data_IF_895149375587
#
_entry.id   IF_895149375587
#
_cell.length_a   1.000
_cell.length_b   1.000
_cell.length_c   1.000
_cell.angle_alpha   90.00
_cell.angle_beta   90.00
_cell.angle_gamma   90.00
#
_symmetry.space_group_name_H-M   'P 1'
#
loop_
_entity.id
_entity.type
_entity.pdbx_description
1 polymer ?
#
# COMPACT_ATOMS: atom_id res chain seq x y z
N UNK A 1 -34.42 1.32 0.58
CA UNK A 1 -34.12 1.49 -0.90
C UNK A 1 -32.81 2.38 -0.59
N UNK A 2 -31.25 2.28 -1.45
CA UNK A 2 -30.74 3.14 -1.54
C UNK A 2 -30.61 4.02 -1.96
N UNK A 3 -30.51 5.40 -1.07
CA UNK A 3 -31.03 6.72 -1.13
C UNK A 3 -29.42 7.03 -2.50
N UNK A 4 -30.33 7.48 -3.20
CA UNK A 4 -29.28 7.85 -4.82
C UNK A 4 -28.41 9.23 -4.38
N UNK A 5 -27.30 8.83 -3.98
CA UNK A 5 -26.33 10.04 -3.61
C UNK A 5 -26.21 10.84 -4.54
N UNK A 6 -25.50 12.07 -4.42
CA UNK A 6 -25.17 12.70 -5.60
C UNK A 6 -24.11 12.97 -5.22
N UNK A 7 -23.48 13.30 -7.25
CA UNK A 7 -21.78 13.24 -7.16
C UNK A 7 -20.75 13.90 -6.09
N UNK A 8 -21.42 14.95 -5.93
CA UNK A 8 -20.75 15.90 -4.84
C UNK A 8 -20.38 14.68 -3.50
N UNK A 9 -21.69 14.02 -2.93
CA UNK A 9 -21.81 13.57 -2.00
C UNK A 9 -21.02 11.87 -2.15
N UNK A 10 -20.66 10.98 -3.34
CA UNK A 10 -19.90 10.15 -3.68
C UNK A 10 -18.75 10.31 -3.35
N UNK A 11 -18.03 11.54 -3.96
CA UNK A 11 -16.50 12.43 -3.81
C UNK A 11 -16.76 12.53 -2.46
N UNK A 12 -17.11 13.22 -1.29
CA UNK A 12 -17.23 13.16 -0.22
C UNK A 12 -16.70 11.66 0.63
N UNK A 13 -17.34 10.73 0.14
CA UNK A 13 -17.93 9.29 0.97
C UNK A 13 -16.71 8.74 0.44
N UNK A 14 -15.59 9.07 -0.96
CA UNK A 14 -15.12 8.25 -1.60
C UNK A 14 -15.80 6.76 -1.29
N UNK A 15 -16.43 6.47 -2.47
CA UNK A 15 -17.61 5.57 -3.15
C UNK A 15 -17.68 5.84 -4.57
N UNK A 16 -18.60 4.54 -5.00
CA UNK A 16 -18.55 4.15 -6.13
C UNK A 16 -17.55 5.19 -7.02
N UNK A 17 -17.51 5.80 -7.96
CA UNK A 17 -16.52 6.81 -8.98
C UNK A 17 -15.42 6.60 -8.09
N UNK A 18 -15.96 6.86 -6.70
CA UNK A 18 -14.57 7.79 -5.94
C UNK A 18 -14.02 6.38 -5.18
N UNK A 19 -14.37 5.64 -5.26
CA UNK A 19 -13.53 4.64 -4.24
C UNK A 19 -12.32 4.37 -4.58
N UNK A 20 -11.41 3.52 -3.66
CA UNK A 20 -10.16 3.20 -3.88
C UNK A 20 -9.77 2.55 -2.66
N UNK A 21 -9.36 1.64 -3.57
CA UNK A 21 -8.82 -0.22 -3.34
C UNK A 21 -7.70 -0.23 -3.42
N UNK A 22 -6.87 -0.37 -2.55
CA UNK A 22 -5.66 -0.31 -2.25
C UNK A 22 -5.06 -2.18 -1.14
N UNK A 23 -4.03 -1.92 -0.49
CA UNK A 23 -3.69 -3.02 0.42
C UNK A 23 -2.68 -2.69 1.22
N UNK A 24 -2.20 -3.13 2.82
CA UNK A 24 -1.23 -3.25 3.25
C UNK A 24 0.09 -4.07 2.80
N UNK A 25 1.06 -3.19 3.63
CA UNK A 25 2.84 -4.20 3.08
C UNK A 25 3.01 -4.17 4.80
N UNK A 26 3.76 -5.11 4.93
CA UNK A 26 4.44 -5.14 5.69
C UNK A 26 6.04 -5.65 6.10
N UNK A 27 7.13 -5.54 5.99
CA UNK A 27 8.44 -6.43 6.47
C UNK A 27 9.71 -5.81 7.41
N UNK A 28 10.37 -6.81 7.59
CA UNK A 28 11.51 -6.43 8.74
C UNK A 28 12.75 -6.74 8.34
N UNK A 29 13.21 -5.68 8.32
CA UNK A 29 14.89 -5.92 7.98
C UNK A 29 15.58 -6.19 9.27
N UNK A 30 16.72 -7.47 8.71
CA UNK A 30 17.66 -8.84 9.85
C UNK A 30 17.99 -6.99 10.78
N UNK A 31 18.48 -7.57 12.02
CA UNK A 31 18.84 -7.07 13.55
C UNK A 31 20.36 -6.71 12.56
N UNK A 32 20.56 -5.18 13.26
CA UNK A 32 21.99 -4.78 12.51
C UNK A 32 22.32 -3.63 10.99
N UNK A 33 20.75 -3.93 10.51
CA UNK A 33 20.81 -3.16 9.09
C UNK A 33 21.15 -1.79 9.62
N UNK A 34 21.93 -0.54 8.77
CA UNK A 34 21.86 0.60 9.17
C UNK A 34 20.97 1.29 8.68
N UNK A 35 20.82 2.48 9.10
CA UNK A 35 19.55 3.66 8.87
C UNK A 35 20.22 3.79 6.70
N UNK A 36 20.71 3.55 6.39
CA UNK A 36 21.29 4.33 4.83
C UNK A 36 21.26 3.36 4.53
N UNK A 37 20.91 1.67 4.77
CA UNK A 37 20.65 0.24 3.68
C UNK A 37 18.93 0.53 4.09
N UNK A 38 18.78 0.63 5.13
CA UNK A 38 17.05 0.71 5.09
C UNK A 38 16.51 2.28 4.01
N UNK A 39 17.10 3.36 4.31
CA UNK A 39 16.66 4.23 3.02
C UNK A 39 16.73 4.14 2.27
N UNK A 40 17.79 3.53 1.90
CA UNK A 40 18.51 3.06 0.18
C UNK A 40 17.28 2.00 -0.57
N UNK A 41 17.05 0.79 0.91
CA UNK A 41 16.26 0.05 0.44
C UNK A 41 14.74 0.40 0.17
N UNK A 42 14.23 1.62 0.59
CA UNK A 42 12.90 2.10 0.43
C UNK A 42 12.98 2.79 -0.64
N UNK A 43 14.04 3.87 -0.70
CA UNK A 43 14.09 4.31 -2.17
C UNK A 43 14.25 3.95 -2.98
N UNK A 44 14.63 2.00 -3.37
CA UNK A 44 14.73 1.43 -4.23
C UNK A 44 13.07 1.08 -4.45
N UNK A 45 12.53 0.67 -3.35
CA UNK A 45 10.98 0.14 -3.72
C UNK A 45 10.38 1.32 -4.38
N UNK A 46 10.17 2.56 -3.74
CA UNK A 46 9.73 3.27 -4.50
C UNK A 46 10.12 3.84 -6.09
N UNK A 47 11.43 3.77 -6.65
CA UNK A 47 11.82 3.44 -8.01
C UNK A 47 11.56 2.58 -8.69
N UNK A 48 11.54 1.27 -8.02
CA UNK A 48 11.55 0.15 -8.55
C UNK A 48 9.84 -0.26 -9.32
N UNK A 49 9.38 -0.33 -7.91
CA UNK A 49 7.96 -0.97 -8.02
C UNK A 49 6.58 0.53 -8.05
N UNK A 50 6.94 1.42 -6.73
CA UNK A 50 5.47 2.11 -6.91
C UNK A 50 5.64 3.30 -7.77
N UNK A 51 6.77 3.62 -8.62
CA UNK A 51 6.29 5.42 -9.27
C UNK A 51 6.00 5.11 -10.95
N UNK A 52 6.77 3.32 -11.12
CA UNK A 52 6.29 3.29 -12.22
C UNK A 52 5.13 2.39 -13.00
N UNK A 53 4.69 2.10 -11.74
CA UNK A 53 3.37 1.17 -11.90
C UNK A 53 1.95 2.54 -11.58
N UNK A 54 2.44 3.86 -11.19
CA UNK A 54 1.64 4.65 -10.74
C UNK A 54 0.75 4.54 -9.40
N UNK A 55 1.55 3.29 -8.42
CA UNK A 55 0.93 3.28 -6.93
C UNK A 55 1.35 4.24 -6.14
N UNK A 56 0.64 4.72 -4.84
CA UNK A 56 1.50 5.37 -3.98
C UNK A 56 1.09 4.51 -2.53
N UNK A 57 2.77 5.24 -2.06
CA UNK A 57 2.85 4.31 -0.49
C UNK A 57 3.16 5.18 0.53
N UNK A 58 2.35 5.03 1.11
CA UNK A 58 2.09 5.39 2.14
C UNK A 58 2.78 4.78 3.72
N UNK A 59 3.90 4.86 4.34
CA UNK A 59 4.41 3.97 5.06
C UNK A 59 5.29 4.65 5.97
N UNK A 60 5.38 3.90 7.63
CA UNK A 60 6.83 4.31 8.19
C UNK A 60 7.35 3.09 8.79
N UNK A 61 8.53 3.22 9.32
CA UNK A 61 9.12 2.15 9.82
C UNK A 61 10.80 2.58 10.63
N UNK A 62 11.26 1.68 11.31
CA UNK A 62 12.77 1.56 11.22
C UNK A 62 13.12 0.20 10.90
N UNK A 63 13.61 -1.34 11.68
CA UNK A 63 13.88 -2.26 11.57
C UNK A 63 12.56 -3.10 10.80
N UNK A 64 11.43 -2.59 11.67
CA UNK A 64 10.13 -2.49 11.00
C UNK A 64 9.53 -1.72 10.57
N UNK A 65 8.71 -1.87 9.00
CA UNK A 65 7.85 -1.18 8.14
C UNK A 65 6.28 -1.77 8.06
N UNK A 66 5.90 -0.79 8.07
CA UNK A 66 4.19 -1.00 7.66
C UNK A 66 4.12 0.19 7.04
N UNK A 67 2.67 -0.23 5.77
CA UNK A 67 2.43 0.55 5.16
C UNK A 67 1.26 0.21 4.09
N UNK A 68 0.87 1.58 3.68
CA UNK A 68 -0.58 0.72 2.59
C UNK A 68 0.00 1.36 1.31
N UNK A 69 -0.87 1.01 0.39
CA UNK A 69 -0.29 0.80 -0.70
C UNK A 69 -2.10 1.05 -1.54
N UNK A 70 -2.18 2.19 -2.43
CA UNK A 70 -2.92 2.84 -3.29
C UNK A 70 -2.71 2.83 -4.68
N UNK A 71 -3.23 3.35 -5.71
CA UNK A 71 -2.90 4.05 -7.12
C UNK A 71 -2.66 5.77 -6.40
N UNK A 72 -2.39 6.41 -7.39
CA UNK A 72 -1.58 8.03 -7.58
C UNK A 72 -3.13 8.49 -7.45
N UNK A 73 -4.01 8.02 -8.47
CA UNK A 73 -4.99 8.24 -9.19
C UNK A 73 -6.19 7.58 -8.46
N UNK A 74 -7.60 8.19 -8.34
CA UNK A 74 -8.68 7.14 -7.85
C UNK A 74 -9.26 5.92 -8.81
N UNK A 75 -8.85 5.08 -7.99
CA UNK A 75 -9.24 3.90 -8.69
C UNK A 75 -8.80 2.76 -7.63
N UNK A 76 -8.60 1.83 -8.37
CA UNK A 76 -8.44 0.43 -7.48
C UNK A 76 -7.08 -0.32 -7.94
N UNK A 77 -6.13 -0.77 -7.00
CA UNK A 77 -5.36 -1.82 -6.93
C UNK A 77 -5.72 -3.29 -6.94
N UNK A 78 -4.95 -3.89 -8.26
CA UNK A 78 -5.30 -4.87 -8.83
C UNK A 78 -4.88 -6.02 -7.99
N UNK A 79 -4.80 -7.49 -7.81
CA UNK A 79 -4.09 -8.56 -7.35
C UNK A 79 -2.62 -8.68 -8.28
N UNK A 80 -2.35 -7.98 -9.57
CA UNK A 80 -1.59 -8.17 -10.24
C UNK A 80 -0.65 -7.10 -9.53
N UNK A 81 -0.72 -6.30 -8.87
CA UNK A 81 -0.42 -4.81 -8.21
C UNK A 81 0.35 -5.51 -7.15
N UNK A 82 -0.30 -6.60 -5.81
CA UNK A 82 0.01 -7.35 -4.50
C UNK A 82 1.06 -8.15 -5.32
N UNK A 83 1.02 -8.88 -6.22
CA UNK A 83 1.67 -9.77 -6.25
C UNK A 83 3.36 -9.60 -6.84
N UNK A 84 3.21 -8.20 -7.90
CA UNK A 84 4.49 -7.99 -7.86
C UNK A 84 4.85 -7.38 -7.12
N UNK A 85 4.18 -6.30 -5.85
CA UNK A 85 4.89 -5.69 -4.53
C UNK A 85 5.49 -6.97 -4.06
N UNK A 86 4.93 -8.21 -3.63
CA UNK A 86 5.13 -9.27 -2.92
C UNK A 86 6.36 -9.72 -3.17
N UNK A 87 6.34 -9.87 -4.49
CA UNK A 87 7.88 -10.62 -5.26
C UNK A 87 9.11 -9.92 -4.95
N UNK A 88 8.84 -8.60 -5.21
CA UNK A 88 9.63 -7.49 -5.15
C UNK A 88 10.40 -7.49 -3.58
N UNK A 89 9.82 -7.25 -2.81
CA UNK A 89 9.79 -7.54 -1.22
C UNK A 89 10.70 -8.94 -0.47
N UNK A 90 9.96 -10.14 -1.14
CA UNK A 90 10.44 -11.55 -1.64
C UNK A 90 12.25 -11.50 -1.89
N UNK A 91 12.74 -11.09 -3.20
CA UNK A 91 14.17 -10.83 -3.52
C UNK A 91 14.80 -10.17 -3.32
N UNK A 92 14.32 -9.27 -2.09
CA UNK A 92 15.17 -8.59 -1.24
C UNK A 92 15.60 -9.57 0.12
N UNK A 93 17.03 -9.22 0.78
CA UNK A 93 17.12 -9.51 2.10
C UNK A 93 15.93 -9.08 3.34
N UNK A 94 15.03 -9.03 3.53
CA UNK A 94 13.97 -8.73 4.37
C UNK A 94 12.97 -10.26 4.72
N UNK A 95 12.83 -10.07 6.11
CA UNK A 95 11.55 -10.91 6.97
C UNK A 95 10.16 -10.38 7.18
N UNK A 96 9.75 -11.85 7.46
CA UNK A 96 8.24 -11.38 7.89
C UNK A 96 7.63 -10.41 6.51
N UNK A 97 8.02 -10.64 5.67
CA UNK A 97 6.94 -10.08 4.41
C UNK A 97 5.49 -10.40 4.37
N UNK A 98 4.99 -9.31 4.16
CA UNK A 98 3.29 -9.72 4.29
C UNK A 98 2.54 -8.74 3.54
N UNK A 99 1.57 -8.93 2.86
CA UNK A 99 1.14 -8.23 1.80
C UNK A 99 -0.67 -8.75 2.08
N UNK A 100 -1.53 -7.71 1.91
CA UNK A 100 -3.09 -8.15 2.96
C UNK A 100 -3.41 -8.34 1.80
N UNK A 101 -4.62 -8.39 1.52
CA UNK A 101 -5.66 -8.42 0.79
C UNK A 101 -6.10 -7.02 0.06
N UNK A 102 -6.92 -6.70 -1.00
CA UNK A 102 -6.93 -5.83 -1.47
C UNK A 102 -8.50 -5.16 -0.78
N UNK A 103 -8.75 -3.89 0.18
CA UNK A 103 -9.86 -3.42 0.68
C UNK A 103 -9.85 -2.07 0.38
N UNK A 104 -11.09 -1.79 0.70
CA UNK A 104 -11.33 -0.09 0.83
C UNK A 104 -10.89 0.77 1.90
N UNK A 105 -9.91 1.59 1.54
CA UNK A 105 -8.76 1.93 2.07
C UNK A 105 -9.46 3.64 2.90
N UNK A 106 -10.81 3.55 3.03
CA UNK A 106 -11.57 4.73 3.62
C UNK A 106 -12.61 3.69 4.38
N UNK A 107 -12.81 2.70 4.14
CA UNK A 107 -14.05 1.87 5.25
C UNK A 107 -13.83 1.29 5.81
N UNK A 108 -12.64 -0.08 5.09
CA UNK A 108 -12.52 -1.15 5.26
C UNK A 108 -10.74 -1.10 6.08
N UNK A 109 -10.01 -0.28 6.60
CA UNK A 109 -9.20 -0.29 7.04
C UNK A 109 -8.90 -1.54 7.81
N UNK A 110 -7.70 -2.86 7.72
CA UNK A 110 -7.23 -3.42 8.63
C UNK A 110 -6.97 -3.02 10.44
N UNK A 111 -7.62 -4.10 11.34
CA UNK A 111 -7.02 -3.37 12.47
C UNK A 111 -5.78 -3.43 13.00
N UNK A 112 -4.61 -3.51 12.37
CA UNK A 112 -3.25 -3.03 12.34
C UNK A 112 -3.03 -2.14 11.97
N UNK A 113 -3.79 -1.38 10.68
CA UNK A 113 -3.80 0.05 10.52
C UNK A 113 -4.85 1.12 11.52
N UNK A 114 -5.34 0.97 11.89
CA UNK A 114 -6.33 2.09 13.03
C UNK A 114 -5.94 2.18 14.04
#
# INVERSE_FOLDING_TARGET
MAQARSRRLRKKLHIDEFQELGFSVSWRFPEGTSVEEIDRTVDKFVDDVIEPNGLAFEGSGYLQWEGLICLQKIGHCTDEHRQLVNRWLEEQKLTDVKVSDVFDIWWDLPENLL
#
